data_IF_649096838678
#
_entry.id   IF_649096838678
#
_cell.length_a   1.000
_cell.length_b   1.000
_cell.length_c   1.000
_cell.angle_alpha   90.00
_cell.angle_beta   90.00
_cell.angle_gamma   90.00
#
_symmetry.space_group_name_H-M   'P 1'
#
loop_
_entity.id
_entity.type
_entity.pdbx_description
1 polymer ?
#
# COMPACT_ATOMS: atom_id res chain seq x y z
N UNK A 1 -18.29 -6.26 20.96
CA UNK A 1 -17.80 -5.64 19.81
C UNK A 1 -16.35 -5.03 20.32
N UNK A 2 -15.19 -5.74 19.15
CA UNK A 2 -13.92 -4.85 19.65
C UNK A 2 -13.65 -3.58 18.41
N UNK A 3 -14.82 -3.56 17.49
CA UNK A 3 -14.35 -2.79 15.97
C UNK A 3 -15.00 -1.29 16.72
N UNK A 4 -16.22 -1.83 17.32
CA UNK A 4 -17.38 -0.87 18.24
C UNK A 4 -16.11 0.44 19.27
N UNK A 5 -15.42 -0.44 19.90
CA UNK A 5 -14.44 0.00 20.96
C UNK A 5 -13.27 0.66 20.01
N UNK A 6 -12.38 0.71 18.65
CA UNK A 6 -11.93 0.87 18.38
C UNK A 6 -12.15 2.42 17.76
N UNK A 7 -13.13 2.15 17.12
CA UNK A 7 -13.73 3.73 16.51
C UNK A 7 -14.34 4.62 17.36
N UNK A 8 -14.66 3.99 18.97
CA UNK A 8 -15.49 4.90 19.67
C UNK A 8 -14.20 5.57 20.22
N UNK A 9 -13.01 5.13 20.43
CA UNK A 9 -11.47 5.49 20.69
C UNK A 9 -11.48 6.68 20.25
N UNK A 10 -11.07 6.19 18.82
CA UNK A 10 -10.38 7.14 17.73
C UNK A 10 -11.26 8.36 17.67
N UNK A 11 -12.56 8.66 17.74
CA UNK A 11 -13.56 9.43 17.76
C UNK A 11 -13.11 10.57 18.22
N UNK A 12 -13.28 9.89 19.57
CA UNK A 12 -12.68 10.78 20.84
C UNK A 12 -11.35 11.63 20.46
N UNK A 13 -10.05 11.50 19.64
CA UNK A 13 -8.86 12.06 19.40
C UNK A 13 -8.88 12.45 18.40
N UNK A 14 -9.48 11.82 16.63
CA UNK A 14 -9.41 12.36 15.41
C UNK A 14 -10.27 12.85 15.24
N UNK A 15 -11.61 13.37 15.48
CA UNK A 15 -12.68 13.76 14.95
C UNK A 15 -13.13 15.31 15.89
N UNK A 16 -12.49 15.05 17.07
CA UNK A 16 -12.64 16.41 18.04
C UNK A 16 -11.76 17.62 16.95
N UNK A 17 -12.74 18.67 17.05
CA UNK A 17 -12.93 19.63 16.30
C UNK A 17 -12.54 19.53 14.39
N UNK A 18 -12.65 18.49 14.06
CA UNK A 18 -13.11 18.23 12.68
C UNK A 18 -14.48 18.56 12.06
N UNK A 19 -14.23 19.46 10.76
CA UNK A 19 -15.74 20.07 10.37
C UNK A 19 -15.90 18.98 9.07
N UNK A 20 -15.04 18.06 8.91
CA UNK A 20 -15.24 17.27 7.60
C UNK A 20 -14.91 16.14 7.37
N UNK A 21 -16.54 14.92 7.51
CA UNK A 21 -15.94 13.20 7.43
C UNK A 21 -14.61 12.72 7.26
N UNK A 22 -14.44 11.76 8.09
CA UNK A 22 -13.28 11.50 8.05
C UNK A 22 -13.49 10.35 6.96
N UNK A 23 -12.56 9.99 6.03
CA UNK A 23 -12.70 8.65 5.47
C UNK A 23 -12.36 7.34 6.07
N UNK A 24 -12.59 6.29 6.46
CA UNK A 24 -12.53 5.31 7.21
C UNK A 24 -12.68 3.90 6.17
N UNK A 25 -11.79 2.55 6.70
CA UNK A 25 -12.07 1.35 5.74
C UNK A 25 -11.03 0.51 6.35
N UNK A 26 -11.54 -0.48 5.95
CA UNK A 26 -10.20 -1.79 6.20
C UNK A 26 -10.12 -2.50 5.85
N UNK A 27 -9.12 -3.27 5.26
CA UNK A 27 -8.75 -3.98 4.61
C UNK A 27 -9.11 -5.66 4.80
N UNK A 28 -9.94 -5.70 5.87
CA UNK A 28 -10.44 -7.22 6.30
C UNK A 28 -11.72 -7.47 5.73
N UNK A 29 -12.03 -6.28 4.87
CA UNK A 29 -13.18 -6.37 4.24
C UNK A 29 -13.22 -7.21 2.93
N UNK A 30 -12.03 -6.95 2.56
CA UNK A 30 -11.24 -7.49 1.11
C UNK A 30 -10.59 -8.83 1.58
N UNK A 31 -9.74 -9.13 2.51
CA UNK A 31 -9.27 -10.16 2.05
C UNK A 31 -9.40 -10.96 3.74
N UNK A 32 -10.31 -10.74 4.08
CA UNK A 32 -10.88 -11.67 5.80
C UNK A 32 -9.44 -10.83 6.56
N UNK A 33 -9.35 -11.83 7.86
CA UNK A 33 -8.22 -11.44 8.59
C UNK A 33 -7.19 -12.25 8.63
N UNK A 34 -5.83 -11.58 8.59
CA UNK A 34 -4.78 -12.11 7.95
C UNK A 34 -3.39 -12.58 9.12
N UNK A 35 -4.85 -12.43 10.55
CA UNK A 35 -3.90 -12.34 11.86
C UNK A 35 -2.17 -11.56 11.79
N UNK A 36 -1.58 -12.17 11.78
CA UNK A 36 -0.11 -11.95 12.33
C UNK A 36 0.12 -10.74 10.99
N UNK A 37 -0.31 -10.69 9.76
CA UNK A 37 0.10 -9.67 8.84
C UNK A 37 -0.89 -8.83 9.09
N UNK A 38 -1.80 -8.66 9.52
CA UNK A 38 -2.71 -7.40 9.11
C UNK A 38 -2.48 -5.99 9.24
N UNK A 39 -2.05 -6.25 10.18
CA UNK A 39 -1.23 -4.79 10.10
C UNK A 39 -0.12 -4.04 9.19
N UNK A 40 0.42 -5.24 8.30
CA UNK A 40 0.89 -5.06 7.41
C UNK A 40 0.69 -4.71 5.71
N UNK A 41 -0.43 -5.63 5.68
CA UNK A 41 -1.88 -5.45 4.86
C UNK A 41 -1.79 -4.02 4.50
N UNK A 42 -2.52 -3.60 5.92
CA UNK A 42 -3.39 -2.19 6.28
C UNK A 42 -2.15 -1.09 5.56
N UNK A 43 -1.39 -1.30 5.78
CA UNK A 43 -0.23 -0.21 5.51
C UNK A 43 -0.08 -0.47 4.07
N UNK A 44 0.02 -1.60 3.74
CA UNK A 44 0.19 -1.79 2.20
C UNK A 44 -0.94 -1.37 1.29
N UNK A 45 -2.21 -1.37 1.31
CA UNK A 45 -3.29 -0.64 1.26
C UNK A 45 -3.11 0.74 1.48
N UNK A 46 -2.60 1.25 2.17
CA UNK A 46 -2.97 2.54 2.13
C UNK A 46 -1.49 3.19 1.33
N UNK A 47 -0.35 2.47 1.12
CA UNK A 47 1.20 3.14 0.27
C UNK A 47 0.28 2.95 -1.44
N UNK A 48 -0.84 1.81 -1.75
CA UNK A 48 -0.66 1.62 -2.87
C UNK A 48 -1.79 2.73 -3.19
N UNK A 49 -2.73 3.38 -2.16
CA UNK A 49 -3.36 4.13 -2.45
C UNK A 49 -3.17 5.48 -2.50
N UNK A 50 -2.11 6.09 -2.15
CA UNK A 50 -1.44 6.98 -2.06
C UNK A 50 -0.40 7.07 -3.38
N UNK A 51 0.09 5.92 -4.29
CA UNK A 51 0.90 5.68 -4.94
C UNK A 51 -0.33 6.05 -5.88
N UNK A 52 -1.40 5.48 -6.25
CA UNK A 52 -2.59 5.92 -7.19
C UNK A 52 -3.08 6.40 -6.98
N UNK A 53 -3.12 7.75 -6.05
CA UNK A 53 -4.37 8.56 -5.76
C UNK A 53 -5.48 8.44 -5.68
N UNK A 54 -5.82 7.04 -5.10
CA UNK A 54 -7.23 6.39 -5.31
C UNK A 54 -7.57 5.47 -4.05
N UNK A 55 -8.43 5.67 -3.05
CA UNK A 55 -8.74 4.89 -2.28
C UNK A 55 -9.22 4.40 -2.66
N UNK A 56 -9.61 2.49 -2.21
CA UNK A 56 -10.08 1.60 -2.78
C UNK A 56 -11.59 1.59 -1.37
N UNK A 57 -12.32 0.83 -2.44
CA UNK A 57 -13.96 0.66 -1.37
C UNK A 57 -13.25 -0.54 -0.44
N UNK A 58 -14.46 -0.33 0.66
CA UNK A 58 -14.77 -1.54 1.87
C UNK A 58 -16.04 -2.06 1.14
N UNK A 59 -16.09 -3.51 1.12
CA UNK A 59 -17.07 -4.19 0.69
C UNK A 59 -17.94 -4.65 1.96
N UNK A 60 -19.03 -5.33 1.82
CA UNK A 60 -19.90 -5.72 3.00
C UNK A 60 -20.54 -4.85 3.85
N UNK A 61 -20.31 -3.61 3.83
CA UNK A 61 -21.04 -1.97 4.21
C UNK A 61 -22.26 -1.80 3.91
N UNK A 62 -23.58 -2.16 4.41
CA UNK A 62 -25.03 -2.24 4.29
C UNK A 62 -25.63 -0.88 4.49
N UNK A 63 -25.25 -0.95 6.50
CA UNK A 63 -25.91 0.18 7.80
C UNK A 63 -24.89 0.70 8.50
N UNK A 64 -25.02 1.55 9.35
CA UNK A 64 -24.07 2.19 10.14
C UNK A 64 -24.78 1.01 11.10
N UNK A 65 -23.52 1.08 12.15
CA UNK A 65 -23.60 0.53 13.47
C UNK A 65 -23.58 0.86 14.22
N UNK A 66 -25.44 1.26 15.09
CA UNK A 66 -25.85 1.77 15.94
C UNK A 66 -25.04 2.52 16.77
N UNK A 67 -24.00 1.24 17.42
CA UNK A 67 -23.35 1.57 18.37
C UNK A 67 -21.61 2.52 18.47
N UNK A 68 -21.93 2.85 17.19
CA UNK A 68 -20.97 4.13 17.04
C UNK A 68 -21.47 5.39 16.59
N UNK A 69 -21.52 6.09 17.13
CA UNK A 69 -21.87 7.77 17.03
C UNK A 69 -21.74 8.50 16.10
N UNK A 70 -19.94 8.08 16.09
CA UNK A 70 -19.76 9.07 14.68
C UNK A 70 -19.98 8.34 13.64
N UNK A 71 -20.46 7.08 13.26
CA UNK A 71 -21.03 7.03 12.61
C UNK A 71 -22.78 7.28 11.85
N UNK A 72 -23.47 7.43 12.87
CA UNK A 72 -24.47 7.81 12.35
C UNK A 72 -24.80 9.69 12.87
N UNK A 73 -23.83 9.95 13.11
CA UNK A 73 -23.60 11.09 12.90
C UNK A 73 -23.10 11.49 11.72
N UNK A 74 -22.73 11.38 10.76
CA UNK A 74 -21.75 11.43 9.53
C UNK A 74 -20.20 11.83 9.93
N UNK A 75 -19.48 11.52 10.90
CA UNK A 75 -18.34 12.37 11.54
C UNK A 75 -17.14 11.47 10.46
N UNK A 76 -17.64 10.08 10.28
CA UNK A 76 -16.87 8.84 9.77
C UNK A 76 -17.90 8.64 8.54
N UNK A 77 -17.10 8.77 7.49
CA UNK A 77 -17.43 8.29 6.00
C UNK A 77 -17.02 6.68 5.56
N UNK A 78 -17.49 5.81 5.65
CA UNK A 78 -17.01 4.51 5.38
C UNK A 78 -16.89 4.52 3.94
N UNK A 79 -15.69 4.47 3.66
CA UNK A 79 -15.19 4.41 1.56
C UNK A 79 -16.16 3.37 0.95
N UNK A 80 -17.39 3.15 0.12
CA UNK A 80 -18.37 2.59 -0.62
C UNK A 80 -17.52 2.15 -1.62
N UNK A 81 -17.32 3.68 -2.28
CA UNK A 81 -17.15 3.30 -3.36
C UNK A 81 -15.56 3.90 -3.70
N UNK A 82 -14.89 3.35 -4.67
CA UNK A 82 -13.36 4.32 -5.17
C UNK A 82 -13.52 6.03 -5.28
N UNK A 83 -12.54 6.62 -4.38
CA UNK A 83 -12.65 8.17 -4.36
C UNK A 83 -10.94 8.35 -4.56
N UNK A 84 -11.25 9.49 -4.79
CA UNK A 84 -9.60 10.23 -4.86
C UNK A 84 -9.02 10.49 -3.63
N UNK A 85 -7.58 10.30 -3.07
CA UNK A 85 -7.18 10.19 -2.34
C UNK A 85 -6.58 11.99 -2.51
N UNK A 86 -7.07 12.66 -1.02
CA UNK A 86 -6.96 14.35 -1.43
C UNK A 86 -6.32 14.28 0.37
N UNK A 87 -5.51 13.59 0.55
CA UNK A 87 -4.85 14.50 1.81
C UNK A 87 -3.47 13.71 1.72
N UNK A 88 -2.16 14.48 2.97
CA UNK A 88 -1.00 13.78 3.26
C UNK A 88 -1.06 13.30 4.00
N UNK A 89 -2.01 12.79 4.59
CA UNK A 89 -1.76 11.77 6.05
C UNK A 89 -3.17 10.53 5.79
N UNK A 90 -2.24 9.49 6.46
CA UNK A 90 -2.77 8.05 6.96
C UNK A 90 -2.75 7.96 8.04
N UNK A 91 -3.66 7.17 8.79
CA UNK A 91 -3.71 6.18 9.88
C UNK A 91 -3.87 5.01 9.44
N UNK A 92 -2.74 3.91 10.29
CA UNK A 92 -3.41 2.83 10.52
C UNK A 92 -3.11 2.40 11.60
N UNK A 93 -4.74 1.64 12.23
CA UNK A 93 -4.63 1.12 13.43
C UNK A 93 -4.90 -0.21 13.32
N UNK A 94 -4.39 -0.96 13.99
CA UNK A 94 -4.37 -2.48 14.35
C UNK A 94 -4.51 -2.66 16.19
N UNK A 95 -5.21 -4.20 16.24
CA UNK A 95 -5.29 -4.25 17.60
C UNK A 95 -4.92 -6.15 17.65
N UNK A 96 -4.28 -6.67 18.37
CA UNK A 96 -4.01 -7.27 18.48
C UNK A 96 -4.60 -8.52 19.42
N UNK A 97 -4.40 -9.80 19.22
CA UNK A 97 -5.23 -11.20 20.12
C UNK A 97 -5.22 -10.52 21.43
N UNK A 98 -3.74 -10.35 21.86
CA UNK A 98 -3.60 -9.90 23.40
C UNK A 98 -3.35 -9.06 23.76
N UNK A 99 -4.22 -8.02 23.69
CA UNK A 99 -4.51 -6.72 23.86
C UNK A 99 -3.76 -5.81 23.21
N UNK A 100 -3.06 -5.76 22.76
CA UNK A 100 -1.55 -4.57 21.56
C UNK A 100 -1.87 -3.93 20.88
N UNK A 101 -2.01 -2.50 21.26
CA UNK A 101 -2.71 -1.80 20.22
C UNK A 101 -1.06 -1.21 19.35
N UNK A 102 -1.44 -0.66 17.89
CA UNK A 102 -0.91 -0.12 17.02
C UNK A 102 -0.97 1.03 16.35
N UNK A 103 -0.70 2.19 16.23
CA UNK A 103 -1.21 2.85 15.54
C UNK A 103 0.03 3.70 14.78
N UNK A 104 -0.01 3.94 13.41
CA UNK A 104 0.94 4.12 12.55
C UNK A 104 0.62 5.64 11.78
N UNK A 105 1.02 6.25 11.47
CA UNK A 105 1.20 7.68 11.02
C UNK A 105 1.74 7.64 9.26
N UNK A 106 1.09 7.80 8.03
CA UNK A 106 1.79 7.34 6.75
C UNK A 106 1.52 8.92 6.51
N UNK A 107 3.15 9.51 6.06
CA UNK A 107 2.40 10.90 4.88
C UNK A 107 3.01 10.47 3.87
N UNK A 108 2.17 11.14 2.55
CA UNK A 108 2.55 10.85 1.19
C UNK A 108 3.85 11.92 0.73
N UNK A 109 4.70 11.18 0.48
CA UNK A 109 5.98 11.45 -0.27
C UNK A 109 5.63 12.39 -1.48
N UNK A 110 6.14 14.12 -1.32
CA UNK A 110 5.65 14.52 -2.26
C UNK A 110 6.52 14.87 -3.51
N UNK A 111 7.58 13.83 -3.50
CA UNK A 111 8.84 13.44 -4.69
C UNK A 111 8.13 12.60 -5.35
N UNK A 112 7.98 13.17 -6.56
CA UNK A 112 7.46 12.42 -7.87
C UNK A 112 8.47 11.22 -8.20
N UNK A 113 8.20 10.35 -8.58
CA UNK A 113 8.95 8.96 -8.73
C UNK A 113 9.34 9.57 -10.32
N UNK A 114 10.61 10.30 -10.58
CA UNK A 114 11.35 10.36 -11.55
C UNK A 114 11.76 9.35 -12.41
N UNK A 115 10.71 9.13 -13.42
CA UNK A 115 10.95 7.91 -14.38
C UNK A 115 11.80 8.48 -15.60
N UNK A 116 12.83 7.98 -15.46
CA UNK A 116 14.07 8.55 -16.55
C UNK A 116 13.43 7.70 -17.88
N UNK A 117 13.29 9.07 -18.43
CA UNK A 117 13.28 8.35 -20.20
C UNK A 117 14.03 7.17 -20.97
N UNK A 118 13.44 6.46 -21.52
CA UNK A 118 14.48 5.25 -21.61
C UNK A 118 14.90 6.10 -23.08
N UNK A 119 16.26 5.94 -22.46
CA UNK A 119 17.26 6.68 -23.55
C UNK A 119 17.07 6.36 -24.62
N UNK A 120 17.29 7.25 -26.05
CA UNK A 120 17.33 7.20 -27.58
C UNK A 120 17.89 7.27 -28.02
N UNK A 121 19.19 6.73 -27.50
CA UNK A 121 20.54 6.97 -28.34
C UNK A 121 20.22 5.23 -28.71
N UNK A 122 21.12 4.88 -29.57
CA UNK A 122 21.05 3.19 -30.10
C UNK A 122 22.72 2.94 -29.39
N UNK A 123 23.27 3.14 -28.66
CA UNK A 123 24.17 2.90 -27.72
C UNK A 123 23.59 1.28 -27.13
N UNK A 124 24.30 0.15 -27.53
CA UNK A 124 24.36 -1.13 -26.75
C UNK A 124 24.35 -1.16 -25.20
N UNK A 125 23.34 -1.42 -24.53
CA UNK A 125 23.26 -1.64 -22.99
C UNK A 125 23.35 -3.03 -22.52
N UNK A 126 24.66 -2.99 -21.80
CA UNK A 126 24.54 -4.32 -20.89
C UNK A 126 23.92 -4.50 -19.49
N UNK A 127 22.66 -5.28 -19.90
CA UNK A 127 21.83 -5.68 -18.83
C UNK A 127 22.22 -7.00 -18.16
N UNK A 128 23.06 -7.16 -16.79
CA UNK A 128 23.47 -8.11 -15.82
C UNK A 128 22.39 -8.77 -15.03
N UNK A 129 21.97 -10.31 -15.37
CA UNK A 129 21.04 -10.81 -14.17
C UNK A 129 21.89 -12.01 -14.01
N UNK A 130 21.52 -12.42 -12.86
CA UNK A 130 21.85 -13.25 -12.03
C UNK A 130 20.71 -14.24 -11.29
N UNK A 131 20.70 -15.36 -11.53
CA UNK A 131 19.69 -15.59 -10.61
C UNK A 131 20.11 -17.14 -10.10
N UNK A 132 19.61 -17.81 -8.96
CA UNK A 132 20.02 -18.92 -7.84
C UNK A 132 19.67 -20.30 -8.63
N UNK A 133 19.02 -20.01 -9.53
CA UNK A 133 18.25 -21.20 -11.01
C UNK A 133 18.33 -21.19 -12.05
N UNK A 134 17.74 -21.81 -13.06
CA UNK A 134 17.70 -21.71 -14.39
C UNK A 134 16.19 -21.31 -14.45
N UNK A 135 15.19 -21.22 -13.75
CA UNK A 135 13.91 -21.39 -14.05
C UNK A 135 13.87 -19.61 -13.25
N UNK A 136 14.08 -19.14 -12.37
CA UNK A 136 14.11 -18.08 -11.71
C UNK A 136 14.97 -17.15 -12.93
N UNK A 137 15.80 -17.65 -13.36
CA UNK A 137 16.43 -16.14 -14.26
C UNK A 137 15.60 -16.47 -15.62
N UNK A 138 14.99 -17.64 -16.15
CA UNK A 138 14.15 -17.30 -17.67
C UNK A 138 12.90 -16.38 -17.26
N UNK A 139 12.54 -16.85 -16.20
CA UNK A 139 11.10 -16.02 -14.89
C UNK A 139 11.78 -14.29 -15.17
N UNK A 140 12.54 -14.08 -14.79
CA UNK A 140 12.95 -12.44 -14.66
C UNK A 140 12.99 -11.92 -16.24
N UNK A 141 13.71 -12.79 -17.11
CA UNK A 141 14.03 -12.40 -18.65
C UNK A 141 12.63 -12.11 -18.75
N UNK A 142 11.79 -13.11 -18.81
CA UNK A 142 10.95 -13.09 -19.81
C UNK A 142 9.45 -11.85 -19.02
N UNK A 143 9.91 -11.40 -17.99
CA UNK A 143 9.07 -10.25 -17.71
C UNK A 143 9.64 -9.58 -17.66
N UNK A 144 11.07 -9.66 -18.21
CA UNK A 144 11.65 -8.03 -18.67
C UNK A 144 11.04 -7.66 -20.60
N UNK A 145 10.85 -9.36 -21.21
CA UNK A 145 11.06 -9.15 -22.26
C UNK A 145 9.44 -8.52 -22.61
N UNK A 146 8.70 -9.32 -22.03
CA UNK A 146 6.82 -9.20 -22.28
C UNK A 146 6.91 -7.08 -21.56
N UNK A 147 7.31 -6.62 -20.55
CA UNK A 147 7.09 -5.10 -20.33
C UNK A 147 7.31 -4.28 -21.36
N UNK A 148 8.30 -5.18 -22.41
CA UNK A 148 8.96 -3.92 -23.20
C UNK A 148 8.14 -4.33 -24.59
N UNK A 149 6.80 -4.84 -24.52
CA UNK A 149 6.07 -5.64 -26.22
C UNK A 149 5.12 -5.25 -25.37
N UNK A 150 4.13 -5.28 -24.30
CA UNK A 150 2.92 -5.08 -24.03
C UNK A 150 2.48 -3.43 -23.63
N UNK A 151 3.17 -2.50 -23.06
CA UNK A 151 2.34 -1.86 -22.50
C UNK A 151 2.77 -0.53 -23.21
N UNK A 152 2.09 0.82 -23.67
CA UNK A 152 1.93 2.05 -23.51
C UNK A 152 1.43 2.43 -22.26
N UNK A 153 2.54 2.33 -21.61
CA UNK A 153 1.97 2.82 -19.74
C UNK A 153 1.92 3.99 -20.48
N UNK A 154 0.99 4.60 -19.56
CA UNK A 154 0.25 6.37 -19.75
C UNK A 154 1.77 6.94 -19.34
N UNK A 155 2.19 8.03 -20.33
CA UNK A 155 3.06 8.79 -20.34
C UNK A 155 3.66 9.39 -18.60
N UNK A 156 3.18 9.15 -17.95
CA UNK A 156 3.07 9.59 -16.68
C UNK A 156 3.62 8.87 -15.18
N UNK A 157 3.98 7.54 -15.29
CA UNK A 157 4.31 6.93 -14.89
C UNK A 157 4.74 5.63 -14.96
N UNK A 158 6.42 6.10 -15.72
CA UNK A 158 7.31 4.15 -16.48
C UNK A 158 8.40 3.98 -15.26
N UNK A 159 7.82 2.84 -14.32
CA UNK A 159 8.83 2.39 -13.41
C UNK A 159 10.04 2.80 -13.75
N UNK A 160 11.14 3.37 -13.29
CA UNK A 160 12.65 2.98 -13.68
C UNK A 160 13.05 1.49 -13.49
N UNK A 161 13.20 0.71 -14.12
CA UNK A 161 13.86 -0.73 -13.61
C UNK A 161 14.71 -0.61 -12.65
N UNK A 162 14.95 -0.51 -11.55
CA UNK A 162 15.64 -0.33 -10.39
C UNK A 162 16.82 -1.78 -10.38
N UNK A 163 17.40 -1.84 -11.65
CA UNK A 163 18.62 -2.71 -11.60
C UNK A 163 19.86 -2.38 -11.18
N UNK A 164 19.91 -1.96 -9.48
CA UNK A 164 21.42 -1.97 -8.87
C UNK A 164 20.52 -1.70 -7.43
N UNK A 165 20.80 -3.15 -6.49
CA UNK A 165 20.40 -2.23 -4.86
C UNK A 165 20.40 -4.08 -4.29
N UNK A 166 20.29 -4.68 -4.47
CA UNK A 166 20.02 -6.26 -4.12
C UNK A 166 20.74 -6.86 -4.25
N UNK A 167 22.04 -7.18 -4.84
CA UNK A 167 22.71 -8.46 -5.12
C UNK A 167 23.13 -8.73 -3.26
N UNK A 168 22.74 -9.22 -2.91
CA UNK A 168 23.34 -10.91 -1.75
C UNK A 168 24.49 -11.01 -2.31
N UNK A 169 25.86 -10.52 -1.95
CA UNK A 169 27.17 -11.52 -2.41
C UNK A 169 27.23 -12.82 -0.90
N UNK A 170 27.18 -14.22 -1.59
CA UNK A 170 27.52 -15.11 -0.36
C UNK A 170 29.10 -14.99 -0.94
N UNK A 171 29.98 -14.42 -0.28
CA UNK A 171 31.47 -14.82 -0.44
C UNK A 171 31.97 -16.37 -0.21
N UNK A 172 32.82 -17.14 -0.29
CA UNK A 172 33.40 -18.45 0.30
C UNK A 172 33.58 -18.21 1.93
N UNK A 173 33.19 -18.75 2.41
CA UNK A 173 33.81 -18.45 4.22
C UNK A 173 35.40 -19.87 4.31
N UNK A 174 36.12 -18.30 4.01
CA UNK A 174 37.61 -19.54 4.38
C UNK A 174 37.16 -19.84 6.17
N UNK A 175 37.57 -20.91 6.14
CA UNK A 175 37.69 -21.78 7.39
C UNK A 175 38.80 -21.42 7.88
N UNK A 176 39.26 -20.32 8.97
CA UNK A 176 40.62 -20.64 9.66
C UNK A 176 40.54 -22.27 10.73
#
# INVERSE_FOLDING_TARGET
DLDTKELNALAKVLLCNRQTPLPIGSIKSNLGNTDAASALVSVVKVLIAMEIGKIPPNYNYNKPSQQVPALVEDKYKVVTETMPWSGDLAAVNNVGLTGSFGHILLRTHSKEKVNFELPTDELPRLLVISGRTKEGLETIINKLYLVHLITPYPRGSQTGVATSGGVTSFGPKRRS
#
